data_IF_845443586249
#
_entry.id   IF_845443586249
#
_cell.length_a   1.000
_cell.length_b   1.000
_cell.length_c   1.000
_cell.angle_alpha   90.00
_cell.angle_beta   90.00
_cell.angle_gamma   90.00
#
_symmetry.space_group_name_H-M   'P 1'
#
loop_
_entity.id
_entity.type
_entity.pdbx_description
1 polymer ?
#
# COMPACT_ATOMS: atom_id res chain seq x y z
N UNK A 1 -7.20 -4.46 -13.72
CA UNK A 1 -6.58 -5.31 -12.77
C UNK A 1 -6.79 -6.36 -13.60
N UNK A 2 -7.97 -7.27 -14.32
CA UNK A 2 -8.15 -8.65 -14.77
C UNK A 2 -7.06 -8.68 -15.71
N UNK A 3 -6.48 -8.27 -16.44
CA UNK A 3 -5.26 -9.03 -17.05
C UNK A 3 -3.96 -9.53 -15.84
N UNK A 4 -3.61 -8.30 -15.05
CA UNK A 4 -2.57 -9.19 -13.99
C UNK A 4 -2.90 -9.88 -13.03
N UNK A 5 -4.05 -9.85 -12.23
CA UNK A 5 -4.59 -11.22 -11.84
C UNK A 5 -4.91 -12.76 -12.58
N UNK A 6 -5.37 -12.48 -13.50
CA UNK A 6 -6.15 -13.39 -14.52
C UNK A 6 -4.29 -13.99 -14.94
N UNK A 7 -3.44 -13.17 -15.56
CA UNK A 7 -2.40 -13.78 -16.05
C UNK A 7 -1.37 -14.65 -14.46
N UNK A 8 -1.19 -13.56 -13.54
CA UNK A 8 -0.93 -14.46 -12.04
C UNK A 8 -1.82 -15.84 -11.78
N UNK A 9 -2.95 -15.70 -11.57
CA UNK A 9 -3.64 -16.64 -11.22
C UNK A 9 -2.98 -18.29 -12.07
N UNK A 10 -3.61 -17.66 -13.23
CA UNK A 10 -3.09 -18.72 -14.74
C UNK A 10 -1.26 -19.24 -14.75
N UNK A 11 -0.57 -18.46 -13.91
CA UNK A 11 1.00 -19.02 -13.59
C UNK A 11 0.94 -19.40 -12.64
N UNK A 12 0.10 -18.97 -11.34
CA UNK A 12 0.41 -20.13 -9.98
C UNK A 12 -0.36 -21.34 -9.95
N UNK A 13 -1.69 -21.40 -10.68
CA UNK A 13 -2.70 -23.07 -11.16
C UNK A 13 -1.60 -23.81 -11.41
N UNK A 14 -0.60 -23.40 -13.02
CA UNK A 14 -0.13 -23.84 -13.63
C UNK A 14 1.36 -24.33 -13.13
N UNK A 15 2.12 -23.60 -12.17
CA UNK A 15 3.15 -23.58 -11.35
C UNK A 15 3.30 -24.67 -10.39
N UNK A 16 2.22 -24.60 -9.53
CA UNK A 16 1.70 -25.93 -8.35
C UNK A 16 0.57 -26.65 -8.56
N UNK A 17 0.24 -26.72 -9.88
CA UNK A 17 -0.73 -28.12 -10.21
C UNK A 17 -2.28 -27.69 -9.56
N UNK A 18 -2.58 -26.54 -9.26
CA UNK A 18 -3.85 -25.89 -8.80
C UNK A 18 -5.08 -25.95 -9.74
N UNK A 19 -5.75 -25.64 -9.25
CA UNK A 19 -7.55 -25.44 -10.02
C UNK A 19 -8.26 -24.38 -9.43
N UNK A 20 -8.78 -23.35 -9.55
CA UNK A 20 -9.42 -23.04 -8.97
C UNK A 20 -9.52 -21.48 -8.91
N UNK A 21 -9.82 -20.77 -8.25
CA UNK A 21 -9.67 -19.29 -7.55
C UNK A 21 -8.55 -18.97 -7.04
N UNK A 22 -7.98 -18.25 -7.29
CA UNK A 22 -6.99 -17.47 -6.47
C UNK A 22 -7.04 -16.57 -5.60
N UNK A 23 -8.01 -15.45 -6.18
CA UNK A 23 -7.99 -14.32 -5.49
C UNK A 23 -9.47 -14.38 -4.85
N UNK A 24 -9.61 -13.66 -3.97
CA UNK A 24 -11.07 -13.53 -2.90
C UNK A 24 -11.89 -12.57 -3.55
N UNK A 25 -12.36 -12.71 -4.70
CA UNK A 25 -13.68 -11.69 -4.85
C UNK A 25 -12.98 -10.47 -6.68
N UNK A 26 -13.70 -9.76 -6.39
CA UNK A 26 -13.02 -8.62 -7.39
C UNK A 26 -12.38 -7.70 -6.96
N UNK A 27 -11.15 -7.29 -7.77
CA UNK A 27 -10.20 -5.86 -7.29
C UNK A 27 -11.33 -4.53 -6.64
N UNK A 28 -11.40 -4.18 -5.81
CA UNK A 28 -11.85 -2.93 -5.71
C UNK A 28 -10.94 -1.74 -5.47
N UNK A 29 -11.43 -0.64 -6.19
CA UNK A 29 -11.06 0.67 -6.37
C UNK A 29 -11.72 1.68 -6.19
N UNK A 30 -11.37 2.65 -4.94
CA UNK A 30 -11.80 3.92 -4.48
C UNK A 30 -10.93 5.08 -4.93
N UNK A 31 -11.61 6.20 -5.92
CA UNK A 31 -10.72 7.50 -5.71
C UNK A 31 -10.60 7.95 -4.86
N UNK A 32 -9.04 8.75 -4.48
CA UNK A 32 -8.75 9.57 -3.52
C UNK A 32 -9.03 10.81 -3.53
N UNK A 33 -9.53 11.55 -3.00
CA UNK A 33 -10.31 12.85 -3.72
C UNK A 33 -9.71 14.19 -2.34
N UNK A 34 -9.21 13.77 -1.67
CA UNK A 34 -7.95 14.96 -0.08
C UNK A 34 -6.72 14.20 -0.45
N UNK A 35 -5.57 15.14 -0.11
CA UNK A 35 -4.47 15.33 -0.80
C UNK A 35 -3.76 14.50 0.90
N UNK A 36 -4.40 14.63 2.15
CA UNK A 36 -3.85 14.18 3.08
C UNK A 36 -4.11 12.79 3.14
N UNK A 37 -5.21 12.67 2.89
CA UNK A 37 -5.59 10.91 2.68
C UNK A 37 -4.83 10.06 1.85
N UNK A 38 -3.98 10.83 0.89
CA UNK A 38 -2.80 9.91 0.07
C UNK A 38 -1.57 10.19 0.65
N UNK A 39 -1.67 11.28 1.50
CA UNK A 39 -0.30 10.62 2.22
C UNK A 39 -0.02 9.92 3.57
N UNK A 40 -1.54 10.20 3.84
CA UNK A 40 -1.52 8.98 5.41
C UNK A 40 -1.41 7.52 4.37
N UNK A 41 -2.02 7.63 3.87
CA UNK A 41 -2.23 5.78 2.77
C UNK A 41 -0.93 5.92 2.43
N UNK A 42 -0.14 6.63 1.91
CA UNK A 42 1.36 6.13 1.68
C UNK A 42 1.64 5.50 2.49
N UNK A 43 1.85 6.48 3.55
CA UNK A 43 2.19 5.92 5.24
C UNK A 43 2.08 4.36 5.79
N UNK A 44 0.63 4.53 5.77
CA UNK A 44 0.08 3.31 5.81
C UNK A 44 1.20 1.77 4.92
N UNK A 45 0.88 2.17 3.32
CA UNK A 45 0.89 1.00 2.93
C UNK A 45 2.56 0.29 2.87
N UNK A 46 3.61 1.66 2.93
CA UNK A 46 4.74 1.61 3.00
C UNK A 46 4.92 1.21 4.57
N UNK A 47 4.18 1.05 5.74
CA UNK A 47 4.80 0.71 6.71
C UNK A 47 4.16 -0.36 7.28
N UNK A 48 3.25 -0.93 6.47
CA UNK A 48 2.00 -1.88 6.70
C UNK A 48 2.99 -3.53 7.39
N UNK A 49 3.72 -3.75 7.53
CA UNK A 49 4.69 -4.75 7.89
C UNK A 49 5.14 -4.32 9.48
N UNK A 50 5.25 -3.25 9.52
CA UNK A 50 5.60 -3.09 10.93
C UNK A 50 4.13 -2.61 12.17
N UNK A 51 3.66 -2.11 11.08
CA UNK A 51 2.43 -1.85 11.45
C UNK A 51 1.33 -3.03 12.75
N UNK A 52 1.70 -4.06 11.97
CA UNK A 52 1.15 -5.58 12.01
C UNK A 52 2.31 -6.40 12.56
N UNK A 53 3.10 -5.57 13.14
CA UNK A 53 4.05 -6.50 14.37
C UNK A 53 4.79 -7.75 13.59
N UNK A 54 5.12 -7.82 11.93
CA UNK A 54 5.39 -8.53 10.84
C UNK A 54 7.69 -8.32 10.92
N UNK A 55 7.52 -6.88 10.44
CA UNK A 55 8.93 -6.33 10.49
C UNK A 55 9.07 -5.01 10.08
N UNK A 56 10.10 -4.38 10.89
CA UNK A 56 10.69 -3.00 10.57
C UNK A 56 10.42 -2.48 9.20
N UNK A 57 9.54 -1.71 8.77
CA UNK A 57 9.34 -1.16 7.56
C UNK A 57 10.25 -0.80 6.43
N UNK A 58 11.56 -0.39 7.18
CA UNK A 58 12.84 -0.57 6.14
C UNK A 58 13.32 -1.59 5.65
N UNK A 59 13.13 -2.61 6.75
CA UNK A 59 13.83 -4.04 6.33
C UNK A 59 12.92 -4.81 5.81
N UNK A 60 11.53 -4.27 5.41
CA UNK A 60 10.57 -5.39 4.91
C UNK A 60 10.82 -5.06 2.97
N UNK A 61 11.72 -6.13 2.92
CA UNK A 61 11.60 -6.18 0.94
C UNK A 61 10.76 -6.10 0.10
N UNK A 62 9.17 -6.70 0.51
CA UNK A 62 8.19 -6.59 -0.26
C UNK A 62 7.13 -5.57 -0.44
N UNK A 63 8.17 -4.02 0.03
CA UNK A 63 7.02 -2.88 -0.31
C UNK A 63 8.01 -1.64 -1.31
N UNK A 64 7.38 -0.74 -1.90
CA UNK A 64 8.51 0.12 -2.50
C UNK A 64 8.81 1.14 -1.26
N UNK A 65 8.49 1.00 -0.15
CA UNK A 65 9.27 2.01 0.68
C UNK A 65 10.87 2.62 0.67
N UNK A 66 11.62 1.67 0.43
CA UNK A 66 12.93 1.55 -0.12
C UNK A 66 13.08 2.41 -1.40
N UNK A 67 12.31 2.71 -2.23
CA UNK A 67 12.04 3.32 -3.43
C UNK A 67 11.74 4.86 -3.07
N UNK A 68 10.92 5.13 -2.23
CA UNK A 68 10.47 6.05 -1.80
C UNK A 68 11.62 6.95 -1.02
N UNK A 69 12.34 5.91 0.12
CA UNK A 69 13.46 6.43 0.46
C UNK A 69 14.27 6.65 -0.81
N UNK A 70 14.56 6.38 -1.94
CA UNK A 70 15.69 6.76 -2.73
C UNK A 70 16.92 5.41 -2.72
N UNK A 71 16.65 4.46 -1.27
CA UNK A 71 17.63 2.98 -1.49
C UNK A 71 17.58 2.01 -2.38
N UNK A 72 16.24 1.74 -2.88
CA UNK A 72 16.12 1.11 -3.97
C UNK A 72 16.80 0.96 -5.32
N UNK A 73 17.24 -0.08 -6.12
CA UNK A 73 17.84 -0.41 -7.26
C UNK A 73 16.62 -0.12 -8.27
N UNK A 74 15.48 0.14 -7.85
CA UNK A 74 14.65 -0.50 -8.92
C UNK A 74 13.77 0.60 -9.36
N UNK A 75 13.53 1.15 -11.02
CA UNK A 75 12.46 2.53 -10.89
C UNK A 75 10.95 1.52 -11.36
N UNK A 76 10.09 0.81 -10.28
CA UNK A 76 9.19 0.50 -10.31
C UNK A 76 8.00 1.52 -10.49
N UNK A 77 8.03 2.64 -9.45
CA UNK A 77 6.76 3.25 -8.90
C UNK A 77 7.27 5.00 -9.18
N UNK A 78 6.20 5.74 -9.67
CA UNK A 78 6.63 7.24 -9.52
C UNK A 78 6.20 7.86 -8.25
N UNK A 79 7.22 8.08 -7.16
CA UNK A 79 7.08 8.51 -6.48
C UNK A 79 7.02 9.93 -5.71
N UNK A 80 7.02 10.45 -6.72
CA UNK A 80 7.16 11.95 -6.99
C UNK A 80 6.09 12.82 -6.29
N UNK A 81 4.78 12.08 -6.71
CA UNK A 81 3.56 12.40 -6.33
C UNK A 81 3.02 12.29 -5.00
N UNK A 82 3.89 11.82 -4.13
CA UNK A 82 4.42 11.69 -2.54
C UNK A 82 5.50 12.46 -2.12
N UNK A 83 6.67 12.55 -2.67
CA UNK A 83 7.79 13.07 -2.25
C UNK A 83 7.93 14.04 -2.37
N UNK A 84 7.40 14.63 -3.54
CA UNK A 84 7.67 16.00 -3.67
C UNK A 84 7.03 17.34 -3.03
N UNK A 85 5.75 16.77 -1.71
CA UNK A 85 5.39 17.04 -1.02
C UNK A 85 6.08 16.93 0.20
N UNK A 86 7.40 16.88 0.30
CA UNK A 86 8.38 16.66 1.41
C UNK A 86 9.50 17.68 0.70
N UNK A 87 9.98 18.35 2.13
CA UNK A 87 11.61 18.88 1.67
C UNK A 87 12.55 18.09 1.45
N UNK A 88 12.53 16.71 2.24
CA UNK A 88 13.21 15.76 1.79
C UNK A 88 12.89 14.51 2.04
N UNK A 89 13.18 13.03 1.49
CA UNK A 89 13.13 12.16 2.38
C UNK A 89 12.87 11.43 3.36
N UNK A 90 13.96 12.04 4.29
CA UNK A 90 14.37 11.98 5.45
C UNK A 90 12.70 12.75 6.51
N UNK A 91 12.28 13.88 6.00
CA UNK A 91 11.16 14.64 6.18
C UNK A 91 9.80 13.37 5.97
N UNK A 92 9.93 12.68 4.95
CA UNK A 92 9.04 11.74 4.11
C UNK A 92 9.08 10.32 5.44
N UNK A 93 9.70 10.20 5.80
CA UNK A 93 10.39 9.13 6.32
C UNK A 93 9.68 9.19 8.17
N UNK A 94 10.16 10.28 8.78
CA UNK A 94 9.81 10.93 9.84
C UNK A 94 7.95 11.07 9.53
N UNK A 95 7.53 11.28 8.69
CA UNK A 95 6.10 11.18 8.99
C UNK A 95 5.79 9.89 8.80
N UNK A 96 6.40 9.17 8.14
CA UNK A 96 6.03 7.62 7.92
C UNK A 96 5.93 6.92 9.27
N UNK A 97 7.26 7.50 10.22
CA UNK A 97 7.07 6.78 11.63
C UNK A 97 6.46 7.44 12.42
N UNK A 98 5.79 9.01 12.05
CA UNK A 98 4.56 9.56 13.40
C UNK A 98 3.28 8.73 12.87
N UNK A 99 3.21 8.48 11.76
CA UNK A 99 1.75 7.42 11.47
C UNK A 99 1.97 6.44 12.12
N UNK A 100 2.78 5.38 11.97
CA UNK A 100 3.14 4.41 12.82
C UNK A 100 2.84 4.35 13.95
N UNK A 101 3.37 5.63 14.78
CA UNK A 101 3.47 5.60 15.74
C UNK A 101 2.21 6.13 16.58
N UNK A 102 1.60 7.03 15.96
CA UNK A 102 0.12 7.39 16.78
C UNK A 102 -0.96 6.40 16.39
N UNK A 103 -1.72 6.06 17.27
CA UNK A 103 -2.95 4.96 16.99
C UNK A 103 -4.25 6.37 16.08
N UNK A 104 -4.34 7.51 16.49
CA UNK A 104 -4.77 8.50 15.71
C UNK A 104 -4.69 8.36 14.18
N UNK A 105 -3.46 8.47 13.61
CA UNK A 105 -3.61 8.35 12.18
C UNK A 105 -3.91 7.16 11.80
N UNK A 106 -3.55 5.91 12.27
CA UNK A 106 -4.04 4.81 11.91
C UNK A 106 -5.24 4.14 12.02
N UNK A 107 -6.11 5.34 12.86
CA UNK A 107 -7.74 5.13 13.14
C UNK A 107 -8.08 5.85 11.94
N UNK A 108 -7.52 6.86 11.35
CA UNK A 108 -8.04 8.08 10.11
C UNK A 108 -8.38 6.77 8.84
N UNK A 109 -6.73 6.63 8.35
CA UNK A 109 -6.60 5.64 7.76
C UNK A 109 -7.12 4.44 7.48
N UNK A 110 -7.63 3.37 8.73
CA UNK A 110 -8.54 2.36 8.83
C UNK A 110 -10.70 2.85 9.26
N UNK A 111 -10.88 4.08 9.15
CA UNK A 111 -12.27 4.69 8.98
C UNK A 111 -12.32 4.64 7.91
N UNK A 112 -11.21 5.53 7.02
CA UNK A 112 -11.68 5.74 5.32
C UNK A 112 -11.67 4.86 4.68
N UNK A 113 -10.89 3.32 4.82
CA UNK A 113 -10.51 2.32 3.77
C UNK A 113 -12.20 1.36 4.32
N UNK A 114 -12.31 0.85 5.73
CA UNK A 114 -13.80 0.84 6.05
C UNK A 114 -14.86 1.40 5.04
N UNK A 115 -14.93 2.79 5.29
CA UNK A 115 -15.86 3.69 4.22
C UNK A 115 -16.17 3.04 3.00
N UNK A 116 -15.15 3.16 1.98
CA UNK A 116 -14.74 2.93 0.92
C UNK A 116 -15.35 1.60 0.52
N UNK A 117 -14.53 0.35 1.37
CA UNK A 117 -14.98 -0.84 1.43
C UNK A 117 -16.47 -1.23 1.31
N UNK A 118 -17.44 -0.16 2.35
CA UNK A 118 -18.72 -0.69 2.49
C UNK A 118 -19.36 0.17 1.45
N UNK A 119 -18.54 1.10 0.92
CA UNK A 119 -19.91 1.71 -0.45
C UNK A 119 -19.45 0.73 -1.59
N UNK A 120 -19.01 -0.33 -1.41
CA UNK A 120 -18.21 -1.09 -2.93
C UNK A 120 -19.04 -2.38 -2.70
N UNK A 121 -20.06 -3.14 -1.28
CA UNK A 121 -20.80 -3.88 -1.35
C UNK A 121 -22.18 -3.62 -1.32
N UNK A 122 -22.77 -2.46 -1.70
CA UNK A 122 -23.68 -2.27 -2.42
C UNK A 122 -23.99 -1.96 -3.78
N UNK A 123 -22.82 -1.60 -4.60
CA UNK A 123 -23.00 -1.87 -5.96
C UNK A 123 -22.72 -3.77 -6.68
#
# INVERSE_FOLDING_TARGET
MHKVCLGYANYFNHKYNRSGALFQGRFKASPITQNEYLLYLSAYINANSQIHSIEEAEKWSWSSYAEYLGKSKYDLIKPRIITDQFKTRTDYRRFVNQVTGQSSGLKMVKKYILEQLKKQSHQ
#
